data_IF_716114898856
#
_entry.id   IF_716114898856
#
_cell.length_a   1.000
_cell.length_b   1.000
_cell.length_c   1.000
_cell.angle_alpha   90.00
_cell.angle_beta   90.00
_cell.angle_gamma   90.00
#
_symmetry.space_group_name_H-M   'P 1'
#
loop_
_entity.id
_entity.type
_entity.pdbx_description
1 polymer ?
2 non-polymer ?
3 water ?
#
# COMPACT_ATOMS: atom_id res chain seq x y z
N UNK A 3 -0.42 -11.54 25.38
CA UNK A 3 -1.24 -11.12 24.20
C UNK A 3 -1.29 -9.61 24.09
N UNK A 5 -1.99 -5.86 23.72
CA UNK A 5 -3.24 -5.10 23.87
C UNK A 5 -3.15 -3.81 23.05
N UNK A 6 -4.12 -3.61 22.17
CA UNK A 6 -4.16 -2.45 21.27
C UNK A 6 -5.34 -1.55 21.65
N UNK A 7 -5.13 -0.25 21.67
CA UNK A 7 -6.22 0.69 21.83
C UNK A 7 -6.49 1.46 20.53
N UNK A 8 -7.76 1.67 20.24
CA UNK A 8 -8.17 2.58 19.17
C UNK A 8 -8.80 3.81 19.84
N UNK A 9 -8.33 5.00 19.48
CA UNK A 9 -8.89 6.25 20.00
C UNK A 9 -9.19 7.23 18.89
N UNK A 10 -10.48 7.43 18.62
CA UNK A 10 -10.92 8.50 17.71
C UNK A 10 -11.37 9.74 18.47
N UNK A 11 -11.06 10.91 17.88
CA UNK A 11 -11.58 12.18 18.41
C UNK A 11 -12.88 12.62 17.69
N UNK A 12 -13.35 13.83 18.01
CA UNK A 12 -14.58 14.43 17.46
C UNK A 12 -14.74 14.41 15.94
N UNK A 13 -13.75 14.94 15.23
CA UNK A 13 -13.90 15.19 13.80
C UNK A 13 -14.12 13.88 13.04
N UNK A 14 -13.52 12.80 13.54
CA UNK A 14 -13.51 11.53 12.79
C UNK A 14 -14.30 10.38 13.43
N UNK A 15 -15.03 10.69 14.49
CA UNK A 15 -15.83 9.69 15.21
C UNK A 15 -16.80 8.93 14.28
N UNK A 16 -17.35 9.61 13.29
CA UNK A 16 -18.30 8.96 12.37
C UNK A 16 -17.64 7.88 11.50
N UNK A 17 -16.31 7.84 11.49
CA UNK A 17 -15.56 6.83 10.75
C UNK A 17 -15.07 5.71 11.63
N UNK A 18 -15.30 5.84 12.94
CA UNK A 18 -14.78 4.86 13.89
C UNK A 18 -15.13 3.40 13.52
N UNK A 19 -16.39 3.16 13.16
CA UNK A 19 -16.85 1.81 12.79
C UNK A 19 -15.99 1.18 11.69
N UNK A 20 -15.71 1.94 10.64
CA UNK A 20 -14.83 1.53 9.55
C UNK A 20 -13.40 1.27 10.03
N UNK A 21 -12.85 2.22 10.78
CA UNK A 21 -11.48 2.09 11.27
C UNK A 21 -11.35 0.89 12.19
N UNK A 22 -12.33 0.71 13.07
CA UNK A 22 -12.35 -0.41 14.00
C UNK A 22 -12.43 -1.74 13.24
N UNK A 23 -13.38 -1.85 12.33
CA UNK A 23 -13.53 -3.07 11.52
C UNK A 23 -12.22 -3.44 10.78
N UNK A 24 -11.56 -2.44 10.22
CA UNK A 24 -10.27 -2.64 9.55
C UNK A 24 -9.17 -3.07 10.52
N UNK A 25 -9.08 -2.36 11.63
CA UNK A 25 -8.08 -2.65 12.65
C UNK A 25 -8.30 -4.06 13.21
N UNK A 26 -9.55 -4.38 13.55
CA UNK A 26 -9.92 -5.65 14.17
C UNK A 26 -9.56 -6.84 13.29
N UNK A 27 -9.67 -6.68 11.96
CA UNK A 27 -9.25 -7.73 11.04
C UNK A 27 -7.76 -8.07 11.22
N UNK A 28 -6.94 -7.04 11.32
CA UNK A 28 -5.50 -7.20 11.51
C UNK A 28 -5.15 -7.71 12.91
N UNK A 29 -5.76 -7.16 13.95
CA UNK A 29 -5.47 -7.62 15.31
C UNK A 29 -5.95 -9.07 15.54
N UNK A 30 -7.12 -9.41 15.00
CA UNK A 30 -7.62 -10.78 15.06
C UNK A 30 -6.63 -11.76 14.46
N UNK A 31 -6.11 -11.40 13.29
CA UNK A 31 -5.13 -12.22 12.58
C UNK A 31 -3.88 -12.48 13.44
N UNK A 32 -3.39 -11.46 14.14
CA UNK A 32 -2.19 -11.58 14.99
C UNK A 32 -2.49 -12.21 16.35
N UNK A 33 -3.78 -12.31 16.69
CA UNK A 33 -4.21 -12.78 18.00
C UNK A 33 -4.13 -11.72 19.09
N UNK A 34 -4.12 -10.45 18.71
CA UNK A 34 -4.06 -9.35 19.68
C UNK A 34 -5.44 -9.00 20.24
N UNK A 35 -5.49 -8.38 21.41
CA UNK A 35 -6.75 -7.87 21.94
C UNK A 35 -6.90 -6.41 21.55
N UNK A 36 -8.07 -6.06 21.04
CA UNK A 36 -8.35 -4.69 20.61
C UNK A 36 -9.39 -4.05 21.52
N UNK A 37 -9.10 -2.84 21.98
CA UNK A 37 -9.98 -2.07 22.84
C UNK A 37 -10.36 -0.76 22.14
N UNK A 38 -11.65 -0.55 21.90
CA UNK A 38 -12.13 0.70 21.32
C UNK A 38 -12.41 1.75 22.42
N UNK A 39 -11.40 2.58 22.69
CA UNK A 39 -11.34 3.45 23.88
C UNK A 39 -11.88 4.85 23.67
N UNK A 40 -11.91 5.30 22.43
CA UNK A 40 -12.27 6.69 22.13
C UNK A 40 -13.70 6.79 21.66
N UNK A 42 -16.97 6.58 19.28
CA UNK A 42 -17.48 5.55 18.37
C UNK A 42 -18.45 6.12 17.34
N UNK A 43 -18.68 7.43 17.40
CA UNK A 43 -19.62 8.10 16.51
C UNK A 43 -21.07 7.83 16.89
N UNK A 44 -21.31 7.57 18.17
CA UNK A 44 -22.64 7.30 18.70
C UNK A 44 -23.22 8.59 19.28
N UNK A 45 -24.47 8.89 18.95
CA UNK A 45 -25.11 10.14 19.41
C UNK A 45 -25.15 10.30 20.93
N UNK A 46 -24.79 11.51 21.39
CA UNK A 46 -24.78 11.84 22.81
C UNK A 46 -23.58 11.33 23.61
N UNK A 47 -22.58 10.77 22.90
CA UNK A 47 -21.43 10.20 23.58
C UNK A 47 -20.46 11.25 24.11
N UNK A 48 -19.61 10.81 25.05
CA UNK A 48 -18.57 11.63 25.65
C UNK A 48 -17.56 12.10 24.57
N UNK A 49 -17.29 13.40 24.56
CA UNK A 49 -16.46 14.02 23.51
C UNK A 49 -14.97 14.01 23.80
N UNK A 50 -14.16 13.97 22.73
CA UNK A 50 -12.70 14.05 22.82
C UNK A 50 -12.11 14.88 21.68
N UNK A 51 -11.22 15.81 22.00
CA UNK A 51 -10.44 16.50 20.98
C UNK A 51 -9.12 15.74 20.79
N UNK A 52 -8.36 16.11 19.75
CA UNK A 52 -7.11 15.40 19.50
C UNK A 52 -6.10 15.58 20.64
N UNK A 53 -6.22 16.67 21.40
CA UNK A 53 -5.30 16.93 22.52
C UNK A 53 -5.61 15.96 23.66
N UNK A 54 -6.91 15.77 23.92
CA UNK A 54 -7.37 14.81 24.91
C UNK A 54 -7.00 13.39 24.52
N UNK A 55 -6.96 13.12 23.21
CA UNK A 55 -6.42 11.87 22.67
C UNK A 55 -5.02 11.57 23.20
N UNK A 56 -4.15 12.58 23.23
CA UNK A 56 -2.79 12.45 23.76
C UNK A 56 -2.79 12.10 25.23
N UNK A 57 -3.59 12.84 26.01
CA UNK A 57 -3.71 12.58 27.43
C UNK A 57 -4.20 11.16 27.67
N UNK A 59 -4.03 8.53 25.71
CA UNK A 59 -3.01 7.57 25.25
C UNK A 59 -1.88 7.48 26.26
N UNK A 60 -1.47 8.63 26.80
CA UNK A 60 -0.43 8.67 27.82
C UNK A 60 -0.83 7.89 29.08
N UNK A 61 -2.08 8.04 29.51
CA UNK A 61 -2.57 7.30 30.67
C UNK A 61 -2.56 5.80 30.36
N UNK A 62 -3.12 5.41 29.22
CA UNK A 62 -3.20 4.00 28.83
C UNK A 62 -1.84 3.32 28.66
N UNK A 63 -0.92 4.00 27.99
CA UNK A 63 0.40 3.42 27.69
C UNK A 63 1.33 3.35 28.88
N UNK A 64 1.38 4.41 29.68
CA UNK A 64 2.26 4.48 30.83
C UNK A 64 1.85 3.52 31.96
N UNK A 65 0.55 3.22 32.06
CA UNK A 65 0.04 2.28 33.06
C UNK A 65 0.01 0.85 32.54
N UNK A 66 0.35 0.68 31.27
CA UNK A 66 0.34 -0.64 30.58
C UNK A 66 -1.06 -1.22 30.36
N UNK A 67 -2.10 -0.39 30.51
CA UNK A 67 -3.46 -0.76 30.16
C UNK A 67 -3.52 -1.29 28.73
N UNK A 68 -2.78 -0.65 27.83
CA UNK A 68 -2.54 -1.19 26.49
C UNK A 68 -1.06 -1.11 26.18
N UNK A 69 -0.64 -1.81 25.14
CA UNK A 69 0.75 -1.80 24.67
C UNK A 69 0.94 -0.90 23.45
N UNK A 70 -0.13 -0.69 22.69
CA UNK A 70 -0.05 0.09 21.46
C UNK A 70 -1.32 0.91 21.25
N UNK A 71 -1.17 2.17 20.85
CA UNK A 71 -2.35 3.00 20.56
C UNK A 71 -2.43 3.39 19.07
N UNK A 72 -3.59 3.13 18.47
CA UNK A 72 -3.90 3.62 17.12
C UNK A 72 -4.84 4.79 17.27
N UNK A 73 -4.52 5.89 16.61
CA UNK A 73 -5.31 7.09 16.70
C UNK A 73 -5.26 7.84 15.39
N UNK A 74 -5.65 9.11 15.40
CA UNK A 74 -5.62 9.95 14.20
C UNK A 74 -6.63 11.08 14.31
N UNK A 75 -6.85 11.76 13.20
CA UNK A 75 -7.83 12.83 13.07
C UNK A 75 -7.95 13.10 11.57
N UNK A 76 -8.47 14.26 11.18
CA UNK A 76 -8.60 14.61 9.74
C UNK A 76 -7.33 14.41 8.92
N UNK A 77 -6.22 14.93 9.42
CA UNK A 77 -4.92 14.75 8.77
C UNK A 77 -4.02 13.80 9.55
N UNK A 78 -4.38 13.55 10.81
CA UNK A 78 -3.54 12.75 11.71
C UNK A 78 -2.48 13.56 12.43
N UNK A 79 -2.24 14.79 11.99
CA UNK A 79 -1.14 15.60 12.52
C UNK A 79 -1.39 16.04 13.97
N UNK A 80 -2.59 16.56 14.23
CA UNK A 80 -2.95 17.07 15.54
C UNK A 80 -2.78 16.01 16.63
N UNK A 81 -3.37 14.84 16.42
CA UNK A 81 -3.22 13.72 17.36
C UNK A 81 -1.76 13.34 17.60
N UNK A 83 0.90 15.26 17.24
CA UNK A 83 1.54 16.35 17.99
C UNK A 83 1.26 16.23 19.48
N UNK A 84 0.00 15.97 19.82
CA UNK A 84 -0.44 15.83 21.20
C UNK A 84 0.13 14.57 21.86
N UNK A 85 0.05 13.41 21.20
CA UNK A 85 0.56 12.18 21.83
C UNK A 85 2.05 12.29 22.15
N UNK A 86 2.82 12.88 21.23
CA UNK A 86 4.27 12.97 21.40
C UNK A 86 4.73 13.94 22.49
N UNK A 87 3.81 14.78 22.97
CA UNK A 87 4.09 15.74 24.05
C UNK A 87 4.15 15.11 25.44
N UNK A 88 3.79 13.84 25.52
CA UNK A 88 3.67 13.14 26.80
C UNK A 88 4.82 12.17 27.04
N UNK A 89 5.19 11.95 28.31
CA UNK A 89 6.17 10.94 28.69
C UNK A 89 5.71 9.56 28.24
N UNK A 90 6.66 8.77 27.74
CA UNK A 90 6.38 7.36 27.45
C UNK A 90 5.53 7.11 26.24
N UNK A 91 5.26 8.15 25.44
CA UNK A 91 4.45 7.98 24.23
C UNK A 91 5.28 8.40 23.01
N UNK A 92 5.42 7.47 22.07
CA UNK A 92 6.12 7.70 20.82
C UNK A 92 5.12 7.38 19.71
N UNK A 93 4.59 8.42 19.07
CA UNK A 93 3.52 8.24 18.08
C UNK A 93 3.96 8.65 16.67
N UNK A 94 3.99 7.69 15.74
CA UNK A 94 4.32 7.98 14.35
C UNK A 94 3.12 8.56 13.60
N UNK A 95 3.34 8.95 12.36
CA UNK A 95 2.25 9.24 11.42
C UNK A 95 2.55 8.49 10.14
N UNK A 96 1.54 7.81 9.61
CA UNK A 96 1.68 6.98 8.43
C UNK A 96 0.50 7.24 7.49
N UNK A 97 0.79 7.28 6.19
CA UNK A 97 -0.26 7.55 5.22
C UNK A 97 -0.48 6.41 4.20
N UNK A 98 0.51 5.52 4.05
CA UNK A 98 0.34 4.36 3.18
C UNK A 98 0.85 3.09 3.86
N UNK A 99 0.55 1.90 3.29
CA UNK A 99 0.98 0.67 3.98
C UNK A 99 2.49 0.55 4.20
N UNK A 100 3.29 0.99 3.24
CA UNK A 100 4.73 0.93 3.40
C UNK A 100 5.21 1.84 4.54
N UNK A 101 4.63 3.03 4.67
CA UNK A 101 4.90 3.91 5.82
C UNK A 101 4.65 3.17 7.13
N UNK A 102 3.53 2.45 7.20
CA UNK A 102 3.17 1.72 8.44
C UNK A 102 4.21 0.62 8.73
N UNK A 103 4.63 -0.08 7.69
CA UNK A 103 5.67 -1.10 7.86
C UNK A 103 6.99 -0.49 8.34
N UNK A 104 7.46 0.55 7.64
CA UNK A 104 8.71 1.23 8.05
C UNK A 104 8.67 1.79 9.47
N UNK A 105 7.54 2.40 9.85
CA UNK A 105 7.36 2.84 11.22
C UNK A 105 7.66 1.71 12.22
N UNK A 106 7.03 0.55 12.01
CA UNK A 106 7.22 -0.59 12.92
C UNK A 106 8.66 -1.07 12.97
N UNK A 107 9.37 -1.02 11.85
CA UNK A 107 10.74 -1.54 11.79
C UNK A 107 11.82 -0.55 12.23
N UNK A 108 11.66 0.72 11.83
CA UNK A 108 12.66 1.76 12.05
C UNK A 108 12.50 2.42 13.42
N UNK A 109 11.28 2.85 13.71
CA UNK A 109 11.01 3.60 14.93
C UNK A 109 10.58 2.69 16.08
N UNK A 110 9.62 1.82 15.80
CA UNK A 110 9.18 0.83 16.79
C UNK A 110 8.56 1.44 18.03
N UNK A 111 7.90 2.58 17.85
CA UNK A 111 7.18 3.25 18.95
C UNK A 111 5.90 2.52 19.38
N UNK A 112 5.20 3.07 20.36
CA UNK A 112 3.99 2.48 20.93
C UNK A 112 2.67 3.16 20.50
N UNK A 113 2.73 4.01 19.48
CA UNK A 113 1.52 4.60 18.91
C UNK A 113 1.69 4.98 17.44
N UNK A 114 0.57 5.03 16.72
CA UNK A 114 0.53 5.49 15.35
C UNK A 114 -0.74 6.29 15.10
N UNK A 115 -0.56 7.43 14.44
CA UNK A 115 -1.66 8.26 13.98
C UNK A 115 -1.79 8.14 12.46
N UNK A 116 -3.03 8.14 11.98
CA UNK A 116 -3.36 7.99 10.56
C UNK A 116 -4.36 9.09 10.17
N UNK A 117 -4.25 9.67 8.95
CA UNK A 117 -5.33 10.54 8.48
C UNK A 117 -6.60 9.77 8.17
N UNK A 118 -7.71 10.25 8.71
CA UNK A 118 -8.98 9.62 8.45
C UNK A 118 -9.90 10.46 7.57
N UNK A 119 -9.43 11.62 7.12
CA UNK A 119 -10.22 12.49 6.24
C UNK A 119 -9.50 12.86 4.95
N UNK A 120 -8.32 13.46 5.07
CA UNK A 120 -7.51 13.81 3.92
C UNK A 120 -7.07 12.51 3.24
N UNK A 121 -7.39 12.38 1.95
CA UNK A 121 -7.08 11.18 1.17
C UNK A 121 -8.02 10.03 1.47
N UNK A 122 -9.03 10.26 2.30
CA UNK A 122 -9.86 9.15 2.76
C UNK A 122 -11.15 9.08 1.95
N UNK A 123 -11.10 8.37 0.83
CA UNK A 123 -12.28 8.31 -0.03
C UNK A 123 -12.70 6.89 -0.37
N UNK A 124 -13.07 6.69 -1.63
CA UNK A 124 -13.57 5.40 -2.07
C UNK A 124 -12.46 4.38 -1.92
N UNK A 125 -12.77 3.22 -1.34
CA UNK A 125 -11.75 2.18 -1.15
C UNK A 125 -10.79 2.48 -0.01
N UNK A 126 -11.08 3.50 0.80
CA UNK A 126 -10.18 3.83 1.92
C UNK A 126 -10.02 2.67 2.91
N UNK A 127 -11.05 1.85 3.03
CA UNK A 127 -11.01 0.73 3.98
C UNK A 127 -10.06 -0.40 3.52
N UNK A 128 -9.87 -0.52 2.20
CA UNK A 128 -8.86 -1.43 1.64
C UNK A 128 -7.46 -1.01 2.04
N UNK A 129 -7.19 0.29 1.89
CA UNK A 129 -5.90 0.86 2.29
C UNK A 129 -5.64 0.70 3.79
N UNK A 130 -6.65 1.03 4.61
CA UNK A 130 -6.55 0.84 6.05
C UNK A 130 -6.25 -0.61 6.45
N UNK A 131 -6.99 -1.55 5.90
CA UNK A 131 -6.76 -2.95 6.19
C UNK A 131 -5.32 -3.31 5.84
N UNK A 132 -4.83 -2.82 4.71
CA UNK A 132 -3.47 -3.16 4.29
C UNK A 132 -2.42 -2.48 5.17
N UNK A 134 -2.76 -1.67 8.34
CA UNK A 134 -2.75 -2.40 9.62
C UNK A 134 -2.10 -3.77 9.50
N UNK A 135 -2.31 -4.46 8.38
CA UNK A 135 -1.56 -5.70 8.19
C UNK A 135 -0.04 -5.45 8.20
N UNK A 136 0.40 -4.42 7.46
CA UNK A 136 1.82 -4.09 7.37
C UNK A 136 2.40 -3.58 8.69
N UNK A 137 1.60 -2.83 9.46
CA UNK A 137 2.02 -2.34 10.78
C UNK A 137 2.41 -3.46 11.73
N UNK A 138 1.64 -4.55 11.72
CA UNK A 138 1.79 -5.65 12.68
C UNK A 138 2.45 -6.90 12.08
N UNK A 139 2.88 -6.83 10.82
CA UNK A 139 3.42 -7.99 10.11
C UNK A 139 4.65 -8.61 10.78
N UNK A 140 5.56 -7.76 11.25
CA UNK A 140 6.84 -8.23 11.79
C UNK A 140 7.14 -7.61 13.15
N UNK A 141 7.87 -8.36 13.98
CA UNK A 141 8.35 -7.85 15.26
C UNK A 141 8.90 -6.42 15.13
N UNK A 143 10.81 -2.89 15.59
CA UNK A 143 12.19 -2.46 15.82
C UNK A 143 13.21 -3.33 15.12
N UNK A 144 12.75 -4.23 14.26
CA UNK A 144 13.63 -5.17 13.56
C UNK A 144 14.52 -4.55 12.49
N UNK A 145 14.30 -3.28 12.16
CA UNK A 145 15.16 -2.54 11.24
C UNK A 145 14.82 -2.66 9.75
N UNK A 146 14.88 -1.52 9.06
CA UNK A 146 14.90 -1.50 7.60
C UNK A 146 15.98 -0.56 7.07
N UNK A 147 16.92 -1.11 6.28
CA UNK A 147 16.99 -2.54 5.97
C UNK A 147 17.47 -3.35 7.18
N UNK A 148 17.40 -4.67 7.09
CA UNK A 148 17.88 -5.54 8.17
C UNK A 148 19.31 -5.22 8.61
N UNK A 149 20.13 -4.79 7.66
CA UNK A 149 21.53 -4.41 7.91
C UNK A 149 21.69 -3.18 8.80
N UNK A 150 20.70 -2.28 8.80
CA UNK A 150 20.75 -1.08 9.67
C UNK A 150 20.00 -1.21 10.98
N UNK A 151 19.78 -2.45 11.43
CA UNK A 151 19.09 -2.70 12.71
C UNK A 151 19.79 -2.04 13.92
N UNK A 152 21.12 -2.11 13.99
CA UNK A 152 21.89 -1.56 15.11
C UNK A 152 21.74 -0.03 15.33
N UNK A 153 22.06 0.80 14.31
CA UNK A 153 21.92 2.26 14.52
C UNK A 153 20.47 2.73 14.68
N UNK A 154 19.54 2.06 14.00
CA UNK A 154 18.13 2.42 14.10
C UNK A 154 17.63 2.11 15.51
N UNK A 155 18.01 0.95 16.04
CA UNK A 155 17.66 0.58 17.41
C UNK A 155 18.34 1.52 18.42
N UNK A 156 19.61 1.87 18.16
CA UNK A 156 20.36 2.76 19.03
C UNK A 156 19.66 4.13 19.16
N UNK A 157 19.29 4.69 18.02
CA UNK A 157 18.61 6.00 17.99
C UNK A 157 17.22 5.96 18.64
N UNK A 158 16.49 4.86 18.42
CA UNK A 158 15.22 4.66 19.11
C UNK A 158 15.42 4.59 20.62
N UNK A 159 16.47 3.90 21.05
CA UNK A 159 16.84 3.83 22.47
C UNK A 159 17.16 5.22 23.06
N UNK A 160 17.97 5.99 22.34
CA UNK A 160 18.38 7.34 22.75
C UNK A 160 17.21 8.32 22.83
N UNK A 161 16.27 8.22 21.88
CA UNK A 161 15.08 9.03 21.91
C UNK A 161 14.34 8.81 23.24
N UNK A 162 14.14 7.54 23.60
CA UNK A 162 13.51 7.19 24.88
C UNK A 162 14.28 7.72 26.10
N UNK A 163 15.60 7.63 26.07
CA UNK A 163 16.44 8.19 27.14
C UNK A 163 16.30 9.70 27.25
N UNK A 164 16.27 10.39 26.11
CA UNK A 164 16.03 11.83 26.04
C UNK A 164 14.63 12.20 26.53
N UNK A 165 13.62 11.41 26.15
CA UNK A 165 12.25 11.65 26.59
C UNK A 165 12.09 11.57 28.11
N UNK A 166 12.89 10.74 28.76
CA UNK A 166 12.91 10.66 30.24
C UNK A 166 13.23 12.00 30.89
N UNK A 167 14.04 12.79 30.19
CA UNK A 167 14.54 14.09 30.65
C UNK A 167 13.62 15.24 30.24
N UNK A 168 13.13 15.19 29.00
CA UNK A 168 12.41 16.29 28.39
C UNK A 168 10.93 16.35 28.81
N UNK A 169 10.39 15.23 29.29
CA UNK A 169 9.01 15.20 29.77
C UNK A 169 8.94 15.16 31.28
N UNK A 170 7.94 15.87 31.83
CA UNK A 170 7.49 15.68 33.20
C UNK A 170 6.93 14.27 33.37
N UNK A 171 6.91 13.76 34.60
CA UNK A 171 6.35 12.43 34.82
C UNK A 171 4.82 12.49 34.82
N UNK A 172 4.17 11.35 34.60
CA UNK A 172 2.71 11.29 34.48
C UNK A 172 1.95 11.80 35.72
N UNK A 174 2.81 13.93 38.06
CA UNK A 174 2.92 15.37 38.12
C UNK A 174 1.95 16.03 37.13
N UNK A 175 1.95 15.52 35.90
CA UNK A 175 1.10 16.04 34.85
C UNK A 175 -0.38 15.99 35.27
N UNK A 176 -0.80 14.85 35.81
CA UNK A 176 -2.19 14.64 36.21
C UNK A 176 -2.60 15.57 37.35
N UNK A 177 -1.67 15.85 38.24
CA UNK A 177 -1.92 16.74 39.37
C UNK A 177 -1.96 18.21 38.97
N UNK A 178 -1.19 18.57 37.94
CA UNK A 178 -1.09 19.94 37.46
C UNK A 178 -2.15 20.28 36.40
N UNK A 179 -2.31 19.40 35.41
CA UNK A 179 -3.24 19.63 34.29
C UNK A 179 -4.63 20.11 34.72
N UNK A 180 -5.29 20.89 33.86
CA UNK A 180 -6.65 21.39 34.12
C UNK A 180 -7.60 20.25 34.50
N UNK A 181 -8.29 20.39 35.62
CA UNK A 181 -9.09 19.29 36.16
C UNK A 181 -10.34 18.92 35.35
N UNK A 182 -11.04 19.92 34.82
CA UNK A 182 -12.14 19.68 33.89
C UNK A 182 -11.64 18.94 32.64
N UNK A 183 -10.51 19.40 32.10
CA UNK A 183 -9.86 18.76 30.95
C UNK A 183 -9.63 17.26 31.19
N UNK A 184 -9.02 16.91 32.33
CA UNK A 184 -8.76 15.52 32.69
C UNK A 184 -10.05 14.72 32.95
N UNK A 185 -10.98 15.28 33.72
CA UNK A 185 -12.26 14.61 33.98
C UNK A 185 -13.01 14.27 32.69
N UNK A 186 -13.05 15.22 31.76
CA UNK A 186 -13.73 15.02 30.48
C UNK A 186 -13.07 13.94 29.64
N UNK A 187 -11.73 13.81 29.77
CA UNK A 187 -10.95 12.86 29.00
C UNK A 187 -11.27 11.43 29.43
N UNK A 188 -11.49 11.25 30.72
CA UNK A 188 -11.65 9.92 31.29
C UNK A 188 -13.11 9.57 31.65
N UNK A 189 -14.05 10.42 31.22
CA UNK A 189 -15.48 10.29 31.59
C UNK A 189 -16.24 9.24 30.77
N UNK A 190 -15.69 8.85 29.63
CA UNK A 190 -16.34 7.88 28.73
C UNK A 190 -16.54 6.53 29.38
N UNK A 191 -17.70 5.92 29.11
CA UNK A 191 -18.09 4.67 29.77
C UNK A 191 -17.10 3.55 29.48
N UNK A 192 -16.58 3.53 28.25
CA UNK A 192 -15.67 2.48 27.86
C UNK A 192 -14.29 2.59 28.51
N UNK A 193 -13.73 3.80 28.53
CA UNK A 193 -12.53 4.05 29.33
C UNK A 193 -12.75 3.60 30.77
N UNK A 194 -13.84 4.07 31.38
CA UNK A 194 -14.19 3.74 32.76
C UNK A 194 -14.27 2.23 32.99
N UNK A 195 -14.82 1.51 32.01
CA UNK A 195 -14.89 0.05 32.06
C UNK A 195 -13.52 -0.60 31.86
N UNK A 196 -12.85 -0.26 30.76
CA UNK A 196 -11.62 -0.95 30.37
C UNK A 196 -10.37 -0.57 31.18
N UNK A 197 -10.20 0.72 31.47
CA UNK A 197 -8.95 1.17 32.08
C UNK A 197 -8.66 0.53 33.43
N UNK A 198 -9.60 0.62 34.36
CA UNK A 198 -9.38 0.12 35.72
C UNK A 198 -9.18 -1.39 35.77
N UNK A 199 -9.85 -2.10 34.85
CA UNK A 199 -9.65 -3.53 34.69
C UNK A 199 -8.23 -3.89 34.21
N UNK A 200 -7.61 -2.99 33.43
CA UNK A 200 -6.32 -3.28 32.77
C UNK A 200 -5.10 -2.50 33.27
N UNK A 201 -5.36 -1.42 34.01
CA UNK A 201 -4.28 -0.59 34.54
C UNK A 201 -3.36 -1.41 35.45
N UNK A 202 -2.06 -1.33 35.20
CA UNK A 202 -1.07 -2.06 36.01
C UNK A 202 -0.32 -1.14 36.96
N UNK A 203 -0.72 0.14 37.01
CA UNK A 203 -0.09 1.12 37.91
C UNK A 203 -1.08 1.57 38.98
N UNK A 204 -0.96 0.95 40.17
CA UNK A 204 -1.86 1.20 41.29
C UNK A 204 -1.97 2.67 41.68
N UNK A 205 -0.85 3.41 41.59
CA UNK A 205 -0.84 4.81 41.99
C UNK A 205 -1.75 5.66 41.12
N UNK A 206 -1.69 5.43 39.80
CA UNK A 206 -2.47 6.21 38.84
C UNK A 206 -3.95 5.86 38.91
N UNK A 207 -4.25 4.57 38.99
CA UNK A 207 -5.60 4.11 39.14
C UNK A 207 -6.29 4.80 40.33
N UNK A 208 -5.59 4.84 41.46
CA UNK A 208 -6.13 5.43 42.68
C UNK A 208 -6.43 6.92 42.54
N UNK A 209 -5.53 7.64 41.86
CA UNK A 209 -5.71 9.06 41.64
C UNK A 209 -6.89 9.35 40.71
N UNK A 210 -7.07 8.52 39.68
CA UNK A 210 -8.13 8.76 38.70
C UNK A 210 -9.50 8.27 39.15
N UNK A 211 -9.50 7.31 40.07
CA UNK A 211 -10.74 6.67 40.54
C UNK A 211 -11.76 7.67 41.08
N UNK A 212 -11.28 8.67 41.82
CA UNK A 212 -12.09 9.82 42.21
C UNK A 212 -11.92 10.98 41.24
N UNK B 3 -1.50 -21.45 -14.61
CA UNK B 3 -0.08 -21.16 -15.01
C UNK B 3 -0.05 -19.98 -15.96
N UNK B 5 1.06 -16.73 -17.88
CA UNK B 5 2.35 -16.22 -18.37
C UNK B 5 2.42 -14.70 -18.27
N UNK B 6 3.46 -14.20 -17.60
CA UNK B 6 3.62 -12.77 -17.34
C UNK B 6 4.89 -12.28 -18.07
N UNK B 7 4.79 -11.18 -18.81
CA UNK B 7 5.97 -10.52 -19.37
C UNK B 7 6.34 -9.30 -18.53
N UNK B 8 7.63 -9.07 -18.34
CA UNK B 8 8.11 -7.79 -17.83
C UNK B 8 8.89 -7.10 -18.95
N UNK B 9 8.57 -5.84 -19.22
CA UNK B 9 9.19 -5.08 -20.31
C UNK B 9 9.64 -3.70 -19.81
N UNK B 10 10.94 -3.54 -19.60
CA UNK B 10 11.50 -2.22 -19.30
C UNK B 10 12.09 -1.55 -20.54
N UNK B 11 11.93 -0.23 -20.61
CA UNK B 11 12.53 0.57 -21.68
C UNK B 11 13.83 1.22 -21.18
N UNK B 12 14.43 2.08 -22.01
CA UNK B 12 15.76 2.70 -21.80
C UNK B 12 15.94 3.33 -20.43
N UNK B 13 15.03 4.24 -20.09
CA UNK B 13 15.21 5.07 -18.90
C UNK B 13 15.27 4.30 -17.59
N UNK B 14 14.54 3.19 -17.53
CA UNK B 14 14.44 2.40 -16.30
C UNK B 14 15.14 1.04 -16.36
N UNK B 15 15.93 0.81 -17.42
CA UNK B 15 16.61 -0.47 -17.59
C UNK B 15 17.49 -0.84 -16.38
N UNK B 16 18.16 0.16 -15.81
CA UNK B 16 19.05 -0.03 -14.65
C UNK B 16 18.29 -0.56 -13.42
N UNK B 17 16.98 -0.36 -13.40
CA UNK B 17 16.14 -0.85 -12.29
C UNK B 17 15.48 -2.19 -12.59
N UNK B 18 15.68 -2.72 -13.80
CA UNK B 18 15.05 -3.98 -14.17
C UNK B 18 15.31 -5.09 -13.12
N UNK B 19 16.56 -5.24 -12.66
CA UNK B 19 16.86 -6.28 -11.65
C UNK B 19 15.97 -6.21 -10.40
N UNK B 20 15.77 -5.01 -9.87
CA UNK B 20 14.91 -4.78 -8.73
C UNK B 20 13.43 -5.08 -9.04
N UNK B 21 12.96 -4.61 -10.20
CA UNK B 21 11.56 -4.80 -10.58
C UNK B 21 11.33 -6.27 -10.81
N UNK B 22 12.24 -6.91 -11.54
CA UNK B 22 12.12 -8.34 -11.79
C UNK B 22 12.07 -9.16 -10.46
N UNK B 23 13.03 -8.90 -9.57
CA UNK B 23 13.05 -9.56 -8.27
C UNK B 23 11.72 -9.44 -7.51
N UNK B 24 11.13 -8.24 -7.50
CA UNK B 24 9.90 -7.97 -6.78
C UNK B 24 8.73 -8.70 -7.44
N UNK B 25 8.68 -8.62 -8.77
CA UNK B 25 7.65 -9.30 -9.54
C UNK B 25 7.74 -10.82 -9.38
N UNK B 26 8.96 -11.34 -9.42
CA UNK B 26 9.15 -12.80 -9.36
C UNK B 26 8.70 -13.37 -8.00
N UNK B 27 8.81 -12.58 -6.93
CA UNK B 27 8.33 -13.03 -5.64
C UNK B 27 6.82 -13.28 -5.72
N UNK B 28 6.09 -12.34 -6.34
CA UNK B 28 4.65 -12.47 -6.53
C UNK B 28 4.30 -13.64 -7.47
N UNK B 29 4.99 -13.73 -8.60
CA UNK B 29 4.65 -14.75 -9.59
C UNK B 29 4.99 -16.15 -9.11
N UNK B 30 6.11 -16.30 -8.37
CA UNK B 30 6.45 -17.58 -7.76
C UNK B 30 5.37 -18.04 -6.77
N UNK B 31 4.86 -17.11 -5.97
CA UNK B 31 3.80 -17.42 -5.01
C UNK B 31 2.56 -17.96 -5.72
N UNK B 32 2.19 -17.32 -6.82
CA UNK B 32 1.02 -17.71 -7.60
C UNK B 32 1.25 -18.93 -8.49
N UNK B 33 2.50 -19.35 -8.67
CA UNK B 33 2.77 -20.42 -9.63
C UNK B 33 2.68 -19.97 -11.08
N UNK B 34 2.89 -18.67 -11.31
CA UNK B 34 2.90 -18.12 -12.67
C UNK B 34 4.29 -18.21 -13.31
N UNK B 35 4.34 -18.05 -14.64
CA UNK B 35 5.59 -18.02 -15.40
C UNK B 35 5.94 -16.56 -15.70
N UNK B 36 7.12 -16.15 -15.29
CA UNK B 36 7.58 -14.79 -15.56
C UNK B 36 8.66 -14.78 -16.68
N UNK B 37 8.46 -13.94 -17.69
CA UNK B 37 9.39 -13.80 -18.84
C UNK B 37 9.92 -12.37 -18.87
N UNK B 38 11.23 -12.19 -18.65
CA UNK B 38 11.83 -10.86 -18.68
C UNK B 38 12.16 -10.52 -20.15
N UNK B 39 11.24 -9.82 -20.80
CA UNK B 39 11.24 -9.61 -22.25
C UNK B 39 11.94 -8.34 -22.72
N UNK B 40 11.98 -7.31 -21.89
CA UNK B 40 12.49 -5.99 -22.30
C UNK B 40 13.95 -5.83 -21.93
N UNK B 42 17.29 -5.23 -19.62
CA UNK B 42 17.66 -5.80 -18.32
C UNK B 42 18.74 -4.97 -17.61
N UNK B 43 19.21 -3.92 -18.28
CA UNK B 43 20.27 -3.06 -17.74
C UNK B 43 21.67 -3.61 -17.94
N UNK B 44 21.86 -4.36 -19.03
CA UNK B 44 23.13 -4.99 -19.35
C UNK B 44 23.79 -4.19 -20.48
N UNK B 45 25.10 -3.92 -20.35
CA UNK B 45 25.80 -3.12 -21.36
C UNK B 45 25.68 -3.72 -22.76
N UNK B 46 25.40 -2.86 -23.74
CA UNK B 46 25.34 -3.25 -25.14
C UNK B 46 24.06 -3.92 -25.61
N UNK B 47 23.08 -4.08 -24.71
CA UNK B 47 21.84 -4.78 -25.05
C UNK B 47 21.02 -3.94 -26.02
N UNK B 48 20.13 -4.57 -26.78
CA UNK B 48 19.27 -3.78 -27.68
C UNK B 48 18.35 -2.82 -26.89
N UNK B 49 18.11 -1.65 -27.47
CA UNK B 49 17.35 -0.59 -26.83
C UNK B 49 15.87 -0.71 -27.15
N UNK B 50 15.05 -0.18 -26.24
CA UNK B 50 13.61 -0.03 -26.42
C UNK B 50 13.19 1.33 -25.88
N UNK B 51 12.35 2.06 -26.62
CA UNK B 51 11.69 3.23 -26.04
C UNK B 51 10.34 2.80 -25.47
N UNK B 52 9.67 3.70 -24.73
CA UNK B 52 8.34 3.35 -24.22
C UNK B 52 7.35 3.07 -25.36
N UNK B 53 7.58 3.63 -26.55
CA UNK B 53 6.68 3.37 -27.69
C UNK B 53 6.90 1.96 -28.24
N UNK B 54 8.16 1.55 -28.30
CA UNK B 54 8.47 0.17 -28.66
C UNK B 54 7.92 -0.83 -27.65
N UNK B 55 7.87 -0.46 -26.36
CA UNK B 55 7.21 -1.27 -25.33
C UNK B 55 5.77 -1.60 -25.73
N UNK B 56 5.06 -0.63 -26.29
CA UNK B 56 3.67 -0.83 -26.74
C UNK B 56 3.57 -1.83 -27.89
N UNK B 57 4.42 -1.65 -28.90
CA UNK B 57 4.48 -2.59 -30.00
C UNK B 57 4.82 -4.01 -29.53
N UNK B 59 4.42 -5.31 -26.57
CA UNK B 59 3.33 -5.84 -25.73
C UNK B 59 2.17 -6.31 -26.61
N UNK B 60 1.88 -5.53 -27.66
CA UNK B 60 0.80 -5.89 -28.58
C UNK B 60 1.07 -7.23 -29.26
N UNK B 61 2.31 -7.40 -29.73
CA UNK B 61 2.73 -8.67 -30.37
C UNK B 61 2.65 -9.84 -29.36
N UNK B 62 3.14 -9.62 -28.15
CA UNK B 62 3.11 -10.66 -27.11
C UNK B 62 1.67 -11.01 -26.68
N UNK B 63 0.83 -10.01 -26.48
CA UNK B 63 -0.53 -10.27 -25.98
C UNK B 63 -1.47 -10.84 -27.05
N UNK B 64 -1.43 -10.26 -28.25
CA UNK B 64 -2.32 -10.69 -29.34
C UNK B 64 -2.04 -12.10 -29.85
N UNK B 65 -0.79 -12.54 -29.73
CA UNK B 65 -0.40 -13.91 -30.13
C UNK B 65 -0.49 -14.90 -28.97
N UNK B 66 -0.88 -14.41 -27.80
CA UNK B 66 -0.97 -15.19 -26.58
C UNK B 66 0.37 -15.76 -26.11
N UNK B 67 1.46 -15.11 -26.52
CA UNK B 67 2.79 -15.52 -26.07
C UNK B 67 2.91 -15.31 -24.56
N UNK B 68 2.23 -14.27 -24.06
CA UNK B 68 1.99 -14.10 -22.63
C UNK B 68 0.53 -13.72 -22.41
N UNK B 69 0.08 -13.81 -21.16
CA UNK B 69 -1.28 -13.41 -20.79
C UNK B 69 -1.36 -12.00 -20.20
N UNK B 70 -0.25 -11.53 -19.63
CA UNK B 70 -0.26 -10.25 -18.92
C UNK B 70 1.08 -9.56 -19.09
N UNK B 71 1.06 -8.25 -19.33
CA UNK B 71 2.31 -7.49 -19.41
C UNK B 71 2.46 -6.47 -18.26
N UNK B 72 3.60 -6.54 -17.56
CA UNK B 72 3.98 -5.49 -16.61
C UNK B 72 5.02 -4.62 -17.30
N UNK B 73 4.84 -3.30 -17.23
CA UNK B 73 5.77 -2.38 -17.86
C UNK B 73 5.80 -1.09 -17.06
N UNK B 74 6.38 -0.05 -17.65
CA UNK B 74 6.39 1.28 -17.03
C UNK B 74 7.52 2.08 -17.62
N UNK B 75 7.78 3.23 -17.02
CA UNK B 75 8.90 4.08 -17.42
C UNK B 75 9.02 5.05 -16.26
N UNK B 76 9.75 6.15 -16.42
CA UNK B 76 9.93 7.10 -15.31
C UNK B 76 8.67 7.45 -14.52
N UNK B 77 7.61 7.83 -15.23
CA UNK B 77 6.30 8.11 -14.60
C UNK B 77 5.30 7.00 -14.87
N UNK B 78 5.63 6.13 -15.82
CA UNK B 78 4.70 5.09 -16.27
C UNK B 78 3.70 5.55 -17.33
N UNK B 79 3.60 6.86 -17.57
CA UNK B 79 2.58 7.40 -18.48
C UNK B 79 2.86 7.07 -19.94
N UNK B 80 4.10 7.30 -20.38
CA UNK B 80 4.45 7.07 -21.78
C UNK B 80 4.13 5.63 -22.20
N UNK B 81 4.63 4.66 -21.44
CA UNK B 81 4.34 3.24 -21.70
C UNK B 81 2.83 2.92 -21.76
N UNK B 83 0.35 5.09 -22.43
CA UNK B 83 -0.13 5.73 -23.65
C UNK B 83 0.10 4.85 -24.89
N UNK B 84 1.31 4.31 -24.99
CA UNK B 84 1.71 3.49 -26.12
C UNK B 84 1.00 2.13 -26.16
N UNK B 85 0.96 1.41 -25.03
CA UNK B 85 0.29 0.10 -25.02
C UNK B 85 -1.20 0.19 -25.36
N UNK B 86 -1.91 1.19 -24.81
CA UNK B 86 -3.34 1.35 -25.10
C UNK B 86 -3.69 1.73 -26.55
N UNK B 87 -2.71 2.20 -27.32
CA UNK B 87 -2.93 2.52 -28.74
C UNK B 87 -3.06 1.28 -29.66
N UNK B 88 -2.84 0.09 -29.11
CA UNK B 88 -2.83 -1.14 -29.90
C UNK B 88 -4.08 -1.98 -29.72
N UNK B 89 -4.47 -2.75 -30.77
CA UNK B 89 -5.57 -3.72 -30.60
C UNK B 89 -5.22 -4.71 -29.50
N UNK B 90 -6.22 -5.13 -28.74
CA UNK B 90 -6.06 -6.23 -27.78
C UNK B 90 -5.25 -5.94 -26.54
N UNK B 91 -4.91 -4.67 -26.31
CA UNK B 91 -4.06 -4.31 -25.16
C UNK B 91 -4.79 -3.28 -24.31
N UNK B 92 -5.01 -3.65 -23.04
CA UNK B 92 -5.69 -2.79 -22.08
C UNK B 92 -4.69 -2.61 -20.94
N UNK B 93 -4.05 -1.44 -20.88
CA UNK B 93 -2.96 -1.19 -19.93
C UNK B 93 -3.30 -0.12 -18.88
N UNK B 94 -3.40 -0.53 -17.62
CA UNK B 94 -3.67 0.41 -16.54
C UNK B 94 -2.41 1.15 -16.13
N UNK B 95 -2.56 2.11 -15.22
CA UNK B 95 -1.43 2.71 -14.49
C UNK B 95 -1.77 2.69 -13.00
N UNK B 96 -0.82 2.24 -12.18
CA UNK B 96 -1.00 2.17 -10.72
C UNK B 96 0.24 2.72 -10.03
N UNK B 97 0.02 3.45 -8.95
CA UNK B 97 1.15 4.04 -8.21
C UNK B 97 1.24 3.48 -6.77
N UNK B 98 0.18 2.89 -6.25
CA UNK B 98 0.24 2.26 -4.93
C UNK B 98 -0.39 0.88 -4.95
N UNK B 99 -0.21 0.07 -3.88
CA UNK B 99 -0.81 -1.29 -3.88
C UNK B 99 -2.33 -1.35 -4.05
N UNK B 100 -3.07 -0.45 -3.40
CA UNK B 100 -4.51 -0.46 -3.54
C UNK B 100 -4.92 -0.13 -4.98
N UNK B 101 -4.20 0.77 -5.65
CA UNK B 101 -4.43 0.99 -7.08
C UNK B 101 -4.28 -0.30 -7.91
N UNK B 102 -3.25 -1.10 -7.62
CA UNK B 102 -3.02 -2.36 -8.33
C UNK B 102 -4.17 -3.34 -8.08
N UNK B 103 -4.64 -3.39 -6.84
CA UNK B 103 -5.77 -4.24 -6.49
C UNK B 103 -7.05 -3.81 -7.22
N UNK B 104 -7.35 -2.52 -7.13
CA UNK B 104 -8.54 -1.97 -7.80
C UNK B 104 -8.48 -2.18 -9.32
N UNK B 105 -7.31 -1.98 -9.90
CA UNK B 105 -7.15 -2.23 -11.32
C UNK B 105 -7.57 -3.67 -11.67
N UNK B 106 -7.07 -4.65 -10.91
CA UNK B 106 -7.32 -6.06 -11.25
C UNK B 106 -8.82 -6.39 -11.15
N UNK B 107 -9.53 -5.76 -10.20
CA UNK B 107 -10.93 -6.08 -9.92
C UNK B 107 -11.95 -5.31 -10.77
N UNK B 108 -11.68 -4.02 -11.01
CA UNK B 108 -12.61 -3.15 -11.71
C UNK B 108 -12.40 -3.22 -13.20
N UNK B 109 -11.14 -3.08 -13.63
CA UNK B 109 -10.83 -3.02 -15.05
C UNK B 109 -10.47 -4.38 -15.65
N UNK B 110 -9.58 -5.10 -14.95
CA UNK B 110 -9.24 -6.47 -15.30
C UNK B 110 -8.60 -6.62 -16.68
N UNK B 111 -7.85 -5.59 -17.11
CA UNK B 111 -7.15 -5.65 -18.41
C UNK B 111 -5.93 -6.57 -18.40
N UNK B 112 -5.17 -6.54 -19.49
CA UNK B 112 -4.08 -7.49 -19.65
C UNK B 112 -2.68 -6.89 -19.51
N UNK B 113 -2.62 -5.62 -19.06
CA UNK B 113 -1.33 -4.99 -18.83
C UNK B 113 -1.40 -3.94 -17.72
N UNK B 114 -0.26 -3.65 -17.11
CA UNK B 114 -0.15 -2.62 -16.08
C UNK B 114 1.18 -1.91 -16.18
N UNK B 115 1.12 -0.59 -16.17
CA UNK B 115 2.31 0.25 -16.18
C UNK B 115 2.45 0.89 -14.79
N UNK B 116 3.70 1.04 -14.35
CA UNK B 116 4.01 1.56 -13.00
C UNK B 116 5.14 2.60 -13.13
N UNK B 117 5.09 3.71 -12.37
CA UNK B 117 6.26 4.58 -12.33
C UNK B 117 7.43 3.92 -11.63
N UNK B 118 8.58 3.90 -12.30
CA UNK B 118 9.79 3.34 -11.73
C UNK B 118 10.84 4.39 -11.36
N UNK B 119 10.55 5.68 -11.58
CA UNK B 119 11.49 6.74 -11.18
C UNK B 119 10.86 7.78 -10.23
N UNK B 120 9.74 8.37 -10.65
CA UNK B 120 9.02 9.35 -9.82
C UNK B 120 8.47 8.62 -8.60
N UNK B 121 8.78 9.13 -7.41
CA UNK B 121 8.37 8.47 -6.17
C UNK B 121 9.18 7.23 -5.83
N UNK B 122 10.18 6.90 -6.64
CA UNK B 122 10.91 5.65 -6.46
C UNK B 122 12.18 5.89 -5.65
N UNK B 123 12.06 5.83 -4.33
CA UNK B 123 13.21 6.09 -3.48
C UNK B 123 13.51 4.92 -2.57
N UNK B 124 13.77 5.25 -1.32
CA UNK B 124 14.12 4.28 -0.32
C UNK B 124 12.86 3.47 0.01
N UNK B 125 13.00 2.15 0.05
CA UNK B 125 11.87 1.27 0.34
C UNK B 125 10.96 1.02 -0.85
N UNK B 126 11.35 1.52 -2.03
CA UNK B 126 10.53 1.36 -3.23
C UNK B 126 10.29 -0.11 -3.59
N UNK B 127 11.25 -0.95 -3.26
CA UNK B 127 11.12 -2.37 -3.57
C UNK B 127 10.09 -3.07 -2.64
N UNK B 128 9.96 -2.59 -1.41
CA UNK B 128 8.86 -3.02 -0.51
C UNK B 128 7.49 -2.73 -1.14
N UNK B 129 7.33 -1.48 -1.62
CA UNK B 129 6.08 -1.07 -2.25
C UNK B 129 5.79 -1.90 -3.50
N UNK B 130 6.79 -2.08 -4.37
CA UNK B 130 6.64 -2.91 -5.57
C UNK B 130 6.16 -4.32 -5.26
N UNK B 131 6.80 -4.96 -4.28
CA UNK B 131 6.45 -6.32 -3.90
C UNK B 131 5.01 -6.38 -3.42
N UNK B 132 4.61 -5.38 -2.64
CA UNK B 132 3.25 -5.31 -2.16
C UNK B 132 2.26 -5.01 -3.30
N UNK B 134 2.58 -5.86 -6.45
CA UNK B 134 2.47 -7.11 -7.20
C UNK B 134 1.66 -8.17 -6.46
N UNK B 135 1.85 -8.29 -5.15
CA UNK B 135 0.98 -9.17 -4.36
C UNK B 135 -0.51 -8.81 -4.57
N UNK B 136 -0.83 -7.53 -4.43
CA UNK B 136 -2.22 -7.06 -4.57
C UNK B 136 -2.75 -7.20 -6.00
N UNK B 137 -1.89 -6.99 -7.00
CA UNK B 137 -2.27 -7.14 -8.41
C UNK B 137 -2.80 -8.54 -8.70
N UNK B 138 -2.13 -9.56 -8.13
CA UNK B 138 -2.45 -10.94 -8.46
C UNK B 138 -3.22 -11.67 -7.36
N UNK B 139 -3.63 -10.98 -6.31
CA UNK B 139 -4.27 -11.63 -5.16
C UNK B 139 -5.57 -12.37 -5.50
N UNK B 140 -6.39 -11.78 -6.37
CA UNK B 140 -7.70 -12.36 -6.65
C UNK B 140 -7.95 -12.37 -8.16
N UNK B 141 -8.78 -13.31 -8.60
CA UNK B 141 -9.12 -13.41 -10.01
C UNK B 141 -9.51 -12.05 -10.54
N UNK B 143 -11.21 -9.07 -12.59
CA UNK B 143 -12.57 -8.75 -12.99
C UNK B 143 -13.65 -9.01 -11.95
N UNK B 144 -13.28 -9.40 -10.74
CA UNK B 144 -14.29 -9.77 -9.72
C UNK B 144 -15.08 -8.61 -9.12
N UNK B 145 -14.61 -7.38 -9.35
CA UNK B 145 -15.37 -6.18 -9.01
C UNK B 145 -15.06 -5.57 -7.67
N UNK B 146 -15.02 -4.23 -7.63
CA UNK B 146 -14.99 -3.51 -6.36
C UNK B 146 -15.99 -2.32 -6.39
N UNK B 147 -16.93 -2.27 -5.44
CA UNK B 147 -17.22 -3.34 -4.47
C UNK B 147 -17.81 -4.56 -5.18
N UNK B 148 -17.96 -5.65 -4.46
CA UNK B 148 -18.52 -6.87 -5.03
C UNK B 148 -19.91 -6.68 -5.63
N UNK B 149 -20.68 -5.82 -4.99
CA UNK B 149 -22.05 -5.51 -5.42
C UNK B 149 -22.11 -4.83 -6.79
N UNK B 150 -20.96 -4.31 -7.23
CA UNK B 150 -20.84 -3.60 -8.50
C UNK B 150 -20.25 -4.43 -9.64
N UNK B 151 -20.07 -5.73 -9.41
CA UNK B 151 -19.39 -6.59 -10.39
C UNK B 151 -20.06 -6.61 -11.78
N UNK B 152 -21.39 -6.69 -11.82
CA UNK B 152 -22.10 -6.73 -13.11
C UNK B 152 -21.83 -5.45 -13.96
N UNK B 153 -22.15 -4.24 -13.44
CA UNK B 153 -21.83 -3.07 -14.26
C UNK B 153 -20.35 -2.92 -14.63
N UNK B 154 -19.44 -3.30 -13.72
CA UNK B 154 -18.03 -3.09 -14.00
C UNK B 154 -17.58 -4.06 -15.08
N UNK B 155 -18.04 -5.31 -15.00
CA UNK B 155 -17.74 -6.29 -16.03
C UNK B 155 -18.37 -5.89 -17.37
N UNK B 156 -19.56 -5.31 -17.32
CA UNK B 156 -20.24 -4.90 -18.55
C UNK B 156 -19.43 -3.80 -19.25
N UNK B 157 -18.98 -2.81 -18.50
CA UNK B 157 -18.16 -1.74 -19.10
C UNK B 157 -16.82 -2.21 -19.64
N UNK B 158 -16.16 -3.12 -18.91
CA UNK B 158 -14.90 -3.69 -19.40
C UNK B 158 -15.15 -4.48 -20.69
N UNK B 159 -16.26 -5.21 -20.75
CA UNK B 159 -16.60 -5.95 -21.97
C UNK B 159 -16.93 -4.98 -23.13
N UNK B 160 -17.69 -3.93 -22.85
CA UNK B 160 -17.99 -2.93 -23.88
C UNK B 160 -16.72 -2.24 -24.38
N UNK B 161 -15.78 -1.94 -23.47
CA UNK B 161 -14.51 -1.36 -23.89
C UNK B 161 -13.82 -2.26 -24.92
N UNK B 162 -13.82 -3.55 -24.66
CA UNK B 162 -13.17 -4.49 -25.58
C UNK B 162 -13.88 -4.55 -26.92
N UNK B 163 -15.20 -4.52 -26.91
CA UNK B 163 -15.96 -4.44 -28.17
C UNK B 163 -15.66 -3.16 -28.97
N UNK B 164 -15.60 -2.02 -28.29
CA UNK B 164 -15.23 -0.75 -28.91
C UNK B 164 -13.81 -0.83 -29.50
N UNK B 165 -12.86 -1.35 -28.71
CA UNK B 165 -11.49 -1.57 -29.19
C UNK B 165 -11.40 -2.42 -30.47
N UNK B 166 -12.29 -3.38 -30.63
CA UNK B 166 -12.34 -4.18 -31.86
C UNK B 166 -12.57 -3.29 -33.07
N UNK B 167 -13.28 -2.18 -32.85
CA UNK B 167 -13.64 -1.25 -33.92
C UNK B 167 -12.61 -0.13 -34.09
N UNK B 168 -12.11 0.39 -32.98
CA UNK B 168 -11.26 1.58 -33.01
C UNK B 168 -9.79 1.30 -33.37
N UNK B 169 -9.35 0.04 -33.28
CA UNK B 169 -7.98 -0.32 -33.62
C UNK B 169 -7.93 -1.08 -34.93
N UNK B 170 -6.91 -0.77 -35.74
CA UNK B 170 -6.47 -1.60 -36.87
C UNK B 170 -6.11 -2.98 -36.34
N UNK B 171 -6.20 -4.02 -37.18
CA UNK B 171 -5.76 -5.34 -36.74
C UNK B 171 -4.23 -5.39 -36.68
N UNK B 172 -3.69 -6.29 -35.86
CA UNK B 172 -2.24 -6.39 -35.69
C UNK B 172 -1.48 -6.66 -36.98
N UNK B 174 -2.20 -5.92 -40.12
CA UNK B 174 -2.12 -4.66 -40.87
C UNK B 174 -1.10 -3.69 -40.24
N UNK B 175 -1.12 -3.58 -38.92
CA UNK B 175 -0.16 -2.73 -38.23
C UNK B 175 1.26 -3.15 -38.56
N UNK B 176 1.56 -4.45 -38.45
CA UNK B 176 2.92 -4.96 -38.67
C UNK B 176 3.40 -4.72 -40.09
N UNK B 177 2.47 -4.77 -41.04
CA UNK B 177 2.79 -4.51 -42.45
C UNK B 177 3.04 -3.03 -42.78
N UNK B 178 2.35 -2.13 -42.09
CA UNK B 178 2.43 -0.71 -42.40
C UNK B 178 3.48 0.01 -41.57
N UNK B 179 3.67 -0.41 -40.32
CA UNK B 179 4.60 0.28 -39.42
C UNK B 179 6.02 0.36 -40.02
N UNK B 180 6.79 1.37 -39.60
CA UNK B 180 8.16 1.54 -40.09
C UNK B 180 8.92 0.24 -39.82
N UNK B 181 9.52 -0.33 -40.86
CA UNK B 181 10.13 -1.65 -40.74
C UNK B 181 11.42 -1.64 -39.89
N UNK B 182 12.12 -0.51 -39.83
CA UNK B 182 13.27 -0.38 -38.93
C UNK B 182 12.81 -0.33 -37.46
N UNK B 183 11.77 0.46 -37.19
CA UNK B 183 11.16 0.54 -35.87
C UNK B 183 10.73 -0.87 -35.39
N UNK B 184 10.07 -1.64 -36.26
CA UNK B 184 9.66 -3.01 -35.92
C UNK B 184 10.86 -3.96 -35.69
N UNK B 185 11.82 -3.94 -36.62
CA UNK B 185 13.00 -4.80 -36.54
C UNK B 185 13.75 -4.50 -35.24
N UNK B 186 13.95 -3.22 -34.93
CA UNK B 186 14.59 -2.81 -33.67
C UNK B 186 13.84 -3.30 -32.44
N UNK B 187 12.51 -3.28 -32.49
CA UNK B 187 11.67 -3.70 -31.36
C UNK B 187 11.85 -5.20 -31.04
N UNK B 188 11.98 -6.02 -32.07
CA UNK B 188 12.00 -7.46 -31.89
C UNK B 188 13.42 -8.06 -31.94
N UNK B 189 14.44 -7.21 -32.04
CA UNK B 189 15.83 -7.68 -32.23
C UNK B 189 16.49 -8.31 -30.99
N UNK B 190 15.91 -8.12 -29.80
CA UNK B 190 16.54 -8.57 -28.55
C UNK B 190 16.66 -10.08 -28.45
N UNK B 191 17.78 -10.55 -27.87
CA UNK B 191 18.03 -12.00 -27.81
C UNK B 191 16.92 -12.75 -27.05
N UNK B 192 16.42 -12.16 -25.96
CA UNK B 192 15.38 -12.80 -25.17
C UNK B 192 14.02 -12.79 -25.86
N UNK B 193 13.70 -11.68 -26.54
CA UNK B 193 12.51 -11.69 -27.39
C UNK B 193 12.59 -12.80 -28.42
N UNK B 194 13.72 -12.86 -29.13
CA UNK B 194 13.93 -13.85 -30.19
C UNK B 194 13.83 -15.30 -29.68
N UNK B 195 14.39 -15.53 -28.50
CA UNK B 195 14.29 -16.84 -27.85
C UNK B 195 12.84 -17.17 -27.37
N UNK B 196 12.22 -16.27 -26.60
CA UNK B 196 10.94 -16.60 -25.96
C UNK B 196 9.74 -16.52 -26.90
N UNK B 197 9.72 -15.52 -27.78
CA UNK B 197 8.51 -15.25 -28.59
C UNK B 197 8.09 -16.40 -29.51
N UNK B 198 9.02 -16.91 -30.31
CA UNK B 198 8.68 -17.93 -31.28
C UNK B 198 8.31 -19.24 -30.59
N UNK B 199 8.92 -19.51 -29.43
CA UNK B 199 8.57 -20.66 -28.59
C UNK B 199 7.14 -20.61 -28.03
N UNK B 200 6.65 -19.40 -27.75
CA UNK B 200 5.37 -19.24 -27.04
C UNK B 200 4.19 -18.70 -27.84
N UNK B 201 4.49 -18.12 -28.99
CA UNK B 201 3.51 -17.53 -29.89
C UNK B 201 2.50 -18.58 -30.35
N UNK B 202 1.22 -18.24 -30.28
CA UNK B 202 0.17 -19.16 -30.70
C UNK B 202 -0.49 -18.75 -32.01
N UNK B 203 0.02 -17.66 -32.63
CA UNK B 203 -0.48 -17.14 -33.91
C UNK B 203 0.57 -17.32 -35.01
N UNK B 204 0.41 -18.35 -35.82
CA UNK B 204 1.41 -18.69 -36.83
C UNK B 204 1.58 -17.64 -37.94
N UNK B 205 0.52 -16.89 -38.24
CA UNK B 205 0.61 -15.87 -39.27
C UNK B 205 1.55 -14.74 -38.81
N UNK B 206 1.41 -14.30 -37.55
CA UNK B 206 2.29 -13.27 -37.01
C UNK B 206 3.76 -13.76 -36.89
N UNK B 207 3.92 -14.98 -36.39
CA UNK B 207 5.25 -15.58 -36.24
C UNK B 207 5.98 -15.65 -37.58
N UNK B 208 5.28 -16.10 -38.63
CA UNK B 208 5.88 -16.22 -39.96
C UNK B 208 6.29 -14.85 -40.51
N UNK B 209 5.48 -13.82 -40.25
CA UNK B 209 5.80 -12.47 -40.71
C UNK B 209 7.03 -11.90 -40.02
N UNK B 210 7.15 -12.16 -38.71
CA UNK B 210 8.25 -11.61 -37.92
C UNK B 210 9.57 -12.35 -38.10
N UNK B 211 9.47 -13.64 -38.42
CA UNK B 211 10.63 -14.55 -38.53
C UNK B 211 11.63 -14.14 -39.64
#
# INVERSE_FOLDING_TARGET
SNAXKIALINENSQASKNHIIYDSLKEATDKKGYQLFNYGXRGEEGESQLTYVQNGLXAAILLNTKAVDFVVTGCGTGVGAXLALNSFPGVVCGLAVDPTDAYLYSQINGGNALSIPYAKGFGWGAELTLKLXFERLFAEEXGGGYPRERVIPEQRNARILNEVKQITHNDLXTILKIIDQDFLKDTISGKYFQEYFFENCQDDEVAAYLKEVLAK
SNAXKIALINENSQASKNHIIYDSLKEATDKKGYQLFNYGXRGEEGESQLTYVQNGLXAAILLNTKAVDFVVTGCGTGVGAXLALNSFPGVVCGLAVDPTDAYLYSQINGGNALSIPYAKGFGWGAELTLKLXFERLFAEEXGGGYPRERVIPEQRNARILNEVKQITHNDLXTILKIIDQDFLKDTISGKYFQEYFFENCQDDEVAAYLKEVLAK
#
